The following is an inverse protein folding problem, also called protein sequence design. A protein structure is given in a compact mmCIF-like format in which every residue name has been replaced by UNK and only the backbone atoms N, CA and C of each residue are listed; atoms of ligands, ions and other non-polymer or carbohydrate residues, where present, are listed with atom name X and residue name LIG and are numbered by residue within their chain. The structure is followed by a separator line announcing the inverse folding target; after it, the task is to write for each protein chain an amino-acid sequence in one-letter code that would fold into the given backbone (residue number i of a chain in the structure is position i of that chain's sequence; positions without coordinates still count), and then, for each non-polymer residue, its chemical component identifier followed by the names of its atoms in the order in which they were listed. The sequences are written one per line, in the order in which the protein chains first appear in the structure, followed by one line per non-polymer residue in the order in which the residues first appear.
data_IF_495028274762
#
_entry.id   IF_495028274762
#
_cell.length_a   1.000
_cell.length_b   1.000
_cell.length_c   1.000
_cell.angle_alpha   90.00
_cell.angle_beta   90.00
_cell.angle_gamma   90.00
#
_symmetry.space_group_name_H-M   'P 1'
#
loop_
_entity.id
_entity.type
_entity.pdbx_description
1 polymer ?
#
# COMPACT_ATOMS: atom_id res chain seq x y z
N UNK A 1 2.65 6.96 -6.06
CA UNK A 1 0.97 6.07 -6.09
C UNK A 1 0.27 7.11 -6.95
N UNK A 2 0.13 8.38 -5.73
CA UNK A 2 -0.45 9.56 -6.36
C UNK A 2 -2.25 9.36 -5.50
N UNK A 3 -2.10 8.62 -4.55
CA UNK A 3 -3.18 8.49 -3.42
C UNK A 3 -2.78 8.84 -2.54
N UNK A 4 -3.95 9.72 -1.89
CA UNK A 4 -3.66 10.94 -0.72
C UNK A 4 -5.13 10.42 0.04
N UNK A 5 -5.15 10.74 1.12
CA UNK A 5 -5.90 11.10 1.98
C UNK A 5 -7.30 11.81 1.48
N UNK A 6 -8.19 11.48 1.20
CA UNK A 6 -9.72 12.04 0.88
C UNK A 6 -10.84 12.41 1.36
N UNK A 7 -11.42 11.41 1.94
CA UNK A 7 -12.16 11.18 3.39
C UNK A 7 -11.45 10.78 5.03
N UNK A 8 -12.49 11.63 5.85
CA UNK A 8 -12.18 11.39 7.16
C UNK A 8 -13.54 10.75 7.64
N UNK A 9 -13.71 10.21 8.57
CA UNK A 9 -14.93 9.90 9.38
C UNK A 9 -15.17 9.26 10.78
N UNK A 10 -15.40 9.71 11.99
CA UNK A 10 -15.24 9.43 12.72
C UNK A 10 -16.36 8.48 13.77
N UNK A 11 -16.02 7.48 15.18
CA UNK A 11 -16.37 6.49 15.35
C UNK A 11 -18.24 6.39 15.50
N UNK A 12 -18.79 7.95 15.49
CA UNK A 12 -20.03 8.14 15.67
C UNK A 12 -20.57 8.02 14.16
N UNK A 13 -20.03 7.58 13.27
CA UNK A 13 -20.43 7.77 11.60
C UNK A 13 -20.10 6.42 11.26
N UNK A 14 -19.56 5.16 11.62
CA UNK A 14 -19.17 4.12 11.49
C UNK A 14 -19.70 3.01 12.25
N UNK A 15 -20.12 2.11 11.58
CA UNK A 15 -20.41 0.71 12.33
C UNK A 15 -19.72 -0.02 13.23
N UNK A 16 -18.34 -0.28 13.05
CA UNK A 16 -17.64 -0.55 13.90
C UNK A 16 -17.07 0.15 15.40
N UNK A 17 -17.76 1.93 15.21
CA UNK A 17 -17.51 2.59 16.47
C UNK A 17 -16.59 2.91 16.34
N UNK A 18 -15.58 2.81 15.45
CA UNK A 18 -13.92 3.44 14.88
C UNK A 18 -13.46 4.47 14.16
N UNK A 19 -12.81 5.31 13.63
CA UNK A 19 -12.63 6.02 12.92
C UNK A 19 -11.90 5.54 11.85
N UNK A 20 -12.22 5.85 10.36
CA UNK A 20 -11.90 5.58 9.12
C UNK A 20 -11.76 6.67 8.58
N UNK A 21 -10.34 6.73 7.96
CA UNK A 21 -9.67 7.10 6.26
C UNK A 21 -9.37 6.94 4.88
N UNK A 22 -10.27 7.10 3.97
CA UNK A 22 -10.54 7.12 2.77
C UNK A 22 -9.11 7.54 1.68
N UNK A 23 -8.67 7.07 1.80
CA UNK A 23 -7.43 6.82 0.55
C UNK A 23 -8.21 6.58 -0.91
N UNK A 24 -7.36 7.82 -1.61
CA UNK A 24 -7.80 8.05 -3.28
C UNK A 24 -6.98 8.06 -3.81
N UNK A 25 -7.50 8.33 -5.65
CA UNK A 25 -7.07 9.44 -6.27
C UNK A 25 -8.32 9.64 -7.35
N UNK A 26 -8.74 10.72 -7.60
CA UNK A 26 -10.11 11.52 -7.70
C UNK A 26 -11.21 10.87 -7.19
N UNK A 27 -11.43 9.65 -6.81
CA UNK A 27 -12.30 8.87 -5.65
C UNK A 27 -11.80 8.12 -4.75
N UNK A 28 -12.02 7.97 -3.25
CA UNK A 28 -11.52 7.30 -2.36
C UNK A 28 -12.10 5.32 -2.49
N UNK A 29 -10.87 4.90 -2.82
CA UNK A 29 -10.78 3.31 -2.91
C UNK A 29 -10.03 2.46 -2.19
N UNK A 30 -9.56 3.17 -0.77
CA UNK A 30 -8.84 2.04 0.09
C UNK A 30 -9.43 2.92 1.21
N UNK A 31 -9.74 2.44 2.04
CA UNK A 31 -10.05 2.19 3.66
C UNK A 31 -9.31 1.87 4.77
N UNK A 32 -8.70 2.53 5.39
CA UNK A 32 -8.20 1.98 7.00
C UNK A 32 -9.09 2.57 7.95
N UNK A 33 -9.74 1.58 8.79
CA UNK A 33 -10.36 1.60 10.13
C UNK A 33 -9.61 1.75 11.42
N UNK A 34 -9.45 2.01 12.25
CA UNK A 34 -8.79 1.84 13.59
C UNK A 34 -10.61 0.93 14.38
N UNK A 35 -10.65 0.45 15.11
CA UNK A 35 -11.62 -0.53 15.93
C UNK A 35 -11.64 -1.66 15.61
N UNK A 36 -10.87 -2.26 14.45
CA UNK A 36 -11.20 -3.54 13.85
C UNK A 36 -9.92 -4.32 13.97
N UNK A 37 -9.25 -5.88 13.44
CA UNK A 37 -8.93 -6.60 13.82
C UNK A 37 -8.27 -6.46 12.44
N UNK A 38 -7.04 -6.41 12.26
CA UNK A 38 -6.28 -6.57 10.89
C UNK A 38 -5.86 -8.60 10.91
N UNK A 39 -6.13 -9.12 9.87
CA UNK A 39 -5.61 -10.35 9.75
C UNK A 39 -4.59 -11.10 9.68
N UNK A 40 -4.11 -12.15 10.10
CA UNK A 40 -2.91 -12.27 9.91
C UNK A 40 -2.74 -12.99 8.40
N UNK A 41 -1.21 -12.30 8.12
CA UNK A 41 -0.69 -12.19 6.41
C UNK A 41 -1.56 -11.85 5.61
N UNK A 42 -2.57 -10.26 6.08
CA UNK A 42 -2.66 -9.17 5.21
C UNK A 42 -1.84 -8.39 3.91
N UNK A 43 -1.85 -8.76 3.13
CA UNK A 43 -0.99 -8.13 1.43
C UNK A 43 -1.49 -7.65 1.09
N UNK A 44 -1.10 -6.47 0.86
CA UNK A 44 -1.71 -5.62 -0.39
C UNK A 44 -1.20 -4.85 -1.47
N UNK A 45 -1.31 -4.84 -2.52
CA UNK A 45 -0.67 -4.58 -3.95
C UNK A 45 -1.31 -3.61 -4.51
N UNK A 46 -0.28 -2.43 -4.76
CA UNK A 46 -0.98 -1.16 -5.32
C UNK A 46 -0.05 -1.72 -7.27
N UNK A 47 -0.88 -1.42 -7.68
CA UNK A 47 -0.34 -1.44 -9.60
C UNK A 47 -0.26 0.02 -9.74
N UNK A 48 1.63 -0.13 -10.14
CA UNK A 48 1.88 1.17 -10.93
C UNK A 48 1.91 1.27 -12.20
N UNK A 49 2.15 2.46 -12.79
CA UNK A 49 2.67 2.73 -14.76
C UNK A 49 4.15 2.36 -14.89
N UNK A 50 4.99 2.76 -13.63
CA UNK A 50 6.44 2.64 -13.93
C UNK A 50 7.51 1.63 -13.03
N UNK A 51 8.75 1.33 -13.17
CA UNK A 51 9.67 1.04 -12.03
C UNK A 51 9.81 2.00 -11.52
N UNK A 52 9.87 3.19 -11.86
CA UNK A 52 10.63 4.59 -11.26
C UNK A 52 9.33 4.87 -9.97
N UNK A 53 7.93 4.32 -10.20
CA UNK A 53 7.17 4.60 -8.83
C UNK A 53 7.22 3.56 -7.92
N UNK A 54 7.63 2.54 -8.42
CA UNK A 54 8.17 1.44 -7.54
C UNK A 54 8.99 1.66 -6.62
N UNK A 55 10.21 2.11 -6.95
CA UNK A 55 11.32 2.80 -6.10
C UNK A 55 11.12 3.77 -5.11
N UNK A 56 9.55 4.79 -5.57
CA UNK A 56 9.59 5.96 -5.21
C UNK A 56 8.41 5.39 -3.95
N UNK A 57 7.82 4.29 -3.92
CA UNK A 57 7.24 3.49 -3.17
C UNK A 57 7.94 3.63 -2.06
N UNK A 58 8.96 2.46 -2.67
CA UNK A 58 9.69 1.78 -1.34
C UNK A 58 10.66 2.95 -0.35
N UNK A 59 11.27 4.04 -1.08
CA UNK A 59 12.11 4.98 -0.41
C UNK A 59 10.93 5.70 0.77
N UNK A 60 9.90 6.04 0.11
CA UNK A 60 8.80 6.89 1.05
C UNK A 60 8.25 6.11 2.21
N UNK A 61 7.76 4.88 1.96
CA UNK A 61 7.26 4.10 2.41
C UNK A 61 8.46 3.55 3.72
N UNK A 62 10.13 3.16 3.59
CA UNK A 62 11.21 2.86 4.82
C UNK A 62 10.82 4.51 5.20
N UNK A 63 10.88 5.37 4.71
CA UNK A 63 11.18 6.79 5.49
C UNK A 63 9.90 7.15 6.25
N UNK A 64 9.04 6.49 6.10
CA UNK A 64 7.57 7.21 7.15
C UNK A 64 7.93 5.84 8.18
N UNK A 65 8.44 4.79 8.03
CA UNK A 65 8.60 4.03 9.30
C UNK A 65 8.50 2.94 8.88
N UNK A 66 8.07 2.11 7.38
CA UNK A 66 8.12 0.92 7.18
C UNK A 66 9.31 0.51 7.57
N UNK A 67 9.32 -1.24 7.41
CA UNK A 67 10.44 -2.20 7.50
C UNK A 67 10.59 -3.06 5.83
N UNK A 68 11.86 -2.40 5.42
CA UNK A 68 12.27 -3.23 4.03
C UNK A 68 11.70 -4.94 4.23
N UNK A 69 10.61 -5.51 3.26
CA UNK A 69 10.48 -6.57 3.37
C UNK A 69 10.96 -6.79 1.88
N UNK A 70 11.65 -6.76 0.53
CA UNK A 70 12.09 -6.91 -0.68
C UNK A 70 11.97 -5.77 -1.14
N UNK A 71 13.79 -5.42 -1.29
CA UNK A 71 14.02 -3.93 -2.13
C UNK A 71 13.14 -4.33 -3.48
N UNK A 72 13.26 -2.66 -4.25
CA UNK A 72 12.68 -2.59 -5.53
C UNK A 72 13.43 -3.86 -7.01
N UNK A 73 12.95 -4.38 -7.74
CA UNK A 73 13.65 -5.38 -8.59
C UNK A 73 12.56 -6.01 -9.26
N UNK A 74 13.34 -7.06 -10.10
CA UNK A 74 12.39 -8.09 -10.93
C UNK A 74 12.05 -9.49 -10.11
N UNK A 75 10.83 -9.78 -10.03
CA UNK A 75 10.61 -10.65 -9.37
C UNK A 75 10.21 -12.07 -10.68
N UNK A 76 11.39 -12.60 -11.10
CA UNK A 76 11.72 -13.32 -12.21
C UNK A 76 10.64 -14.66 -12.12
N UNK A 77 10.47 -14.88 -10.91
CA UNK A 77 9.54 -16.30 -10.52
C UNK A 77 8.03 -16.06 -10.89
N UNK A 78 7.60 -14.56 -10.29
CA UNK A 78 6.38 -14.16 -10.66
C UNK A 78 6.26 -13.55 -12.60
N UNK A 79 7.17 -13.53 -13.16
CA UNK A 79 6.81 -13.00 -14.52
C UNK A 79 8.22 -12.09 -14.75
N UNK A 80 8.61 -11.93 -16.07
CA UNK A 80 9.72 -11.50 -16.72
C UNK A 80 9.89 -10.01 -16.38
N UNK A 81 8.58 -9.13 -16.57
CA UNK A 81 8.05 -7.74 -16.23
C UNK A 81 7.82 -7.47 -15.05
N UNK A 82 7.66 -8.14 -13.98
CA UNK A 82 7.09 -8.15 -12.72
C UNK A 82 7.92 -7.24 -11.90
N UNK A 83 8.21 -6.06 -12.03
CA UNK A 83 8.71 -5.32 -11.09
C UNK A 83 8.04 -4.72 -10.04
N UNK A 84 8.52 -4.92 -8.43
CA UNK A 84 8.00 -4.87 -7.36
C UNK A 84 9.17 -4.80 -6.27
N UNK A 85 8.29 -3.79 -5.24
CA UNK A 85 8.84 -4.08 -3.80
C UNK A 85 7.67 -3.93 -2.94
N UNK A 86 8.27 -4.39 -1.63
CA UNK A 86 7.51 -4.44 -0.22
C UNK A 86 7.89 -4.42 0.85
N UNK A 87 7.18 -3.51 1.27
CA UNK A 87 7.20 -3.61 2.90
C UNK A 87 6.32 -3.22 3.76
N UNK A 88 6.69 -3.83 5.18
CA UNK A 88 5.75 -3.86 6.30
C UNK A 88 5.49 -2.54 6.66
N UNK A 89 4.38 -2.25 6.82
CA UNK A 89 3.86 -1.34 7.59
C UNK A 89 3.80 -1.37 9.18
N UNK A 90 3.65 -0.02 9.75
CA UNK A 90 3.70 -0.91 11.47
C UNK A 90 3.19 -1.74 12.08
N UNK A 91 1.93 -1.82 11.47
CA UNK A 91 0.80 -2.87 11.70
C UNK A 91 1.02 -4.08 11.57
N UNK A 92 2.40 -4.72 10.31
CA UNK A 92 2.79 -6.06 9.92
C UNK A 92 2.42 -6.39 8.61
N UNK A 93 1.42 -5.83 7.95
CA UNK A 93 0.48 -5.51 7.34
C UNK A 93 1.88 -5.82 5.68
N UNK A 94 2.08 -6.71 4.78
CA UNK A 94 2.68 -6.25 3.36
C UNK A 94 2.16 -5.68 2.50
N UNK A 95 2.64 -4.14 2.60
CA UNK A 95 2.55 -3.32 1.53
C UNK A 95 3.45 -3.45 0.21
N UNK A 96 2.50 -3.67 -1.21
CA UNK A 96 3.61 -3.69 -2.35
C UNK A 96 2.83 -2.72 -3.39
N UNK A 97 4.05 -2.24 -4.18
CA UNK A 97 4.05 -1.77 -5.14
C UNK A 97 4.49 -2.17 -6.47
N UNK A 98 3.86 -2.52 -7.36
CA UNK A 98 4.04 -3.92 -8.42
C UNK A 98 3.96 -2.62 -9.86
N UNK A 99 4.58 -2.97 -10.97
CA UNK A 99 4.75 -2.50 -12.02
C UNK A 99 4.86 -3.90 -13.17
N UNK A 100 3.60 -3.91 -14.10
CA UNK A 100 4.07 -4.91 -14.88
C UNK A 100 4.44 -4.32 -16.06
N UNK A 101 4.73 -3.27 -16.61
CA UNK A 101 5.15 -2.63 -17.75
C UNK A 101 6.38 -3.11 -18.30
N UNK A 102 6.62 -3.37 -19.38
CA UNK A 102 8.29 -3.66 -19.84
C UNK A 102 8.86 -2.31 -19.70
N UNK A 103 10.19 -1.95 -19.75
CA UNK A 103 10.46 -1.20 -20.18
C UNK A 103 11.20 -0.48 -21.49
#
# INVERSE_FOLDING_TARGET
LGIAAMAEFGGGDTESGGSVVGFGKGQPFFWIGDNETVGQGTHIAFAVESRAEVQAFHAAALAAGGTDNGPPGIRAHYGPDYYAAFVCDPDGINVEAVCHRPE
#
